data_IF_833936468260
#
_entry.id   IF_833936468260
#
_cell.length_a   1.000
_cell.length_b   1.000
_cell.length_c   1.000
_cell.angle_alpha   90.00
_cell.angle_beta   90.00
_cell.angle_gamma   90.00
#
_symmetry.space_group_name_H-M   'P 1'
#
loop_
_entity.id
_entity.type
_entity.pdbx_description
1 polymer ?
#
# COMPACT_ATOMS: atom_id res chain seq x y z
N UNK A 1 6.23 3.90 16.91
CA UNK A 1 6.59 5.14 16.17
C UNK A 1 7.58 4.62 15.37
N UNK A 2 7.45 4.66 13.87
CA UNK A 2 8.94 4.36 12.73
C UNK A 2 9.36 5.81 12.65
N UNK A 3 10.46 6.18 13.16
CA UNK A 3 10.97 7.22 12.84
C UNK A 3 11.96 6.93 12.22
N UNK A 4 11.97 7.81 10.88
CA UNK A 4 13.18 7.25 9.69
C UNK A 4 13.91 8.62 9.64
N UNK A 5 15.14 8.95 10.16
CA UNK A 5 16.30 10.49 9.85
C UNK A 5 16.91 10.20 9.07
N UNK A 6 16.76 11.12 8.13
CA UNK A 6 17.83 11.37 6.36
C UNK A 6 18.44 12.42 7.43
N UNK A 7 19.81 11.61 7.05
CA UNK A 7 20.85 12.37 7.54
C UNK A 7 21.81 13.56 7.01
N UNK A 8 21.66 13.34 5.30
CA UNK A 8 21.66 14.77 4.54
C UNK A 8 20.96 14.19 3.10
N UNK A 9 21.20 14.79 2.29
CA UNK A 9 20.61 14.92 1.07
C UNK A 9 21.93 15.97 0.17
N UNK A 10 22.31 15.05 -1.14
CA UNK A 10 23.67 15.72 -2.05
C UNK A 10 22.88 15.62 -3.01
N UNK A 11 22.64 16.82 -3.61
CA UNK A 11 21.97 17.24 -5.22
C UNK A 11 21.33 16.36 -5.71
N UNK A 12 19.58 17.40 -5.61
CA UNK A 12 18.68 17.02 -6.55
C UNK A 12 18.38 15.50 -6.31
N UNK A 13 17.13 15.29 -5.83
CA UNK A 13 16.33 14.49 -5.40
C UNK A 13 16.61 12.80 -4.66
N UNK A 14 17.42 13.82 -3.55
CA UNK A 14 17.59 11.94 -2.87
C UNK A 14 15.73 10.90 -2.45
N UNK A 15 16.21 9.57 -2.72
CA UNK A 15 14.90 9.13 -2.39
C UNK A 15 15.66 8.02 -1.68
N UNK A 16 14.94 7.80 -0.62
CA UNK A 16 15.38 6.69 0.53
C UNK A 16 14.40 5.89 0.59
N UNK A 17 14.85 4.51 0.39
CA UNK A 17 13.40 3.57 0.79
C UNK A 17 13.86 2.76 1.77
N UNK A 18 12.71 2.32 2.52
CA UNK A 18 12.84 1.64 3.54
C UNK A 18 12.10 -0.11 3.24
N UNK A 19 12.48 -0.73 3.08
CA UNK A 19 11.63 -2.12 3.32
C UNK A 19 11.41 -3.14 3.87
N UNK A 20 10.23 -3.83 4.50
CA UNK A 20 10.29 -5.04 5.39
C UNK A 20 9.37 -6.02 5.07
N UNK A 21 9.89 -7.08 5.08
CA UNK A 21 9.01 -8.09 4.56
C UNK A 21 8.58 -9.10 5.96
N UNK A 22 7.77 -9.90 5.80
CA UNK A 22 7.46 -10.90 7.01
C UNK A 22 6.74 -12.30 6.04
N UNK A 23 7.69 -13.34 6.34
CA UNK A 23 6.85 -14.55 5.44
C UNK A 23 5.95 -15.12 6.18
N UNK A 24 5.33 -15.96 6.10
CA UNK A 24 3.85 -16.46 6.93
C UNK A 24 3.76 -17.73 6.28
N UNK A 25 4.11 -18.96 7.34
CA UNK A 25 3.72 -20.46 7.09
C UNK A 25 2.32 -20.50 6.84
N UNK A 26 1.30 -19.04 6.80
CA UNK A 26 -0.23 -19.75 6.64
C UNK A 26 -0.70 -19.11 5.73
N UNK A 27 -1.56 -19.51 5.12
CA UNK A 27 -2.47 -18.48 3.83
C UNK A 27 -3.17 -17.70 4.50
N UNK A 28 -2.86 -15.97 3.73
CA UNK A 28 -3.62 -14.92 4.44
C UNK A 28 -4.77 -14.65 3.50
N UNK A 29 -5.73 -14.02 4.23
CA UNK A 29 -7.08 -13.68 3.43
C UNK A 29 -6.74 -12.34 2.71
N UNK A 30 -6.43 -12.30 1.22
CA UNK A 30 -6.48 -11.36 0.52
C UNK A 30 -7.52 -10.98 -0.26
N UNK A 31 -8.73 -11.30 0.14
CA UNK A 31 -10.39 -11.15 -0.90
C UNK A 31 -10.63 -10.22 -0.44
N UNK A 32 -10.73 -9.94 1.44
CA UNK A 32 -11.14 -9.49 2.33
C UNK A 32 -10.68 -8.89 3.67
N UNK A 33 -9.22 -8.36 3.39
CA UNK A 33 -8.01 -8.14 4.34
C UNK A 33 -8.42 -7.95 5.20
N UNK A 34 -9.45 -6.52 5.11
CA UNK A 34 -9.75 -5.44 6.67
C UNK A 34 -10.21 -6.38 7.65
N UNK A 35 -9.22 -5.96 8.95
CA UNK A 35 -10.14 -6.89 10.30
C UNK A 35 -9.66 -8.03 10.47
N UNK A 36 -8.95 -8.55 8.97
CA UNK A 36 -8.39 -10.54 9.23
C UNK A 36 -7.01 -10.21 9.42
N UNK A 37 -6.33 -9.57 8.11
CA UNK A 37 -4.83 -9.18 8.34
C UNK A 37 -4.44 -8.18 8.34
N UNK A 38 -3.19 -7.84 9.03
CA UNK A 38 -2.38 -6.45 9.14
C UNK A 38 -2.72 -5.46 7.72
N UNK A 39 -2.99 -4.44 8.24
CA UNK A 39 -3.57 -3.35 6.91
C UNK A 39 -2.36 -2.41 7.01
N UNK A 40 -2.40 -1.44 6.15
CA UNK A 40 -1.58 -0.15 6.35
C UNK A 40 -2.64 0.83 8.00
N UNK A 41 -1.80 1.27 8.95
CA UNK A 41 -3.01 1.91 9.62
C UNK A 41 -2.42 3.06 10.09
N UNK A 42 -2.45 4.21 10.44
CA UNK A 42 -3.98 4.69 9.96
C UNK A 42 -4.25 4.54 8.50
N UNK A 43 -5.51 4.16 8.20
CA UNK A 43 -5.94 3.95 6.65
C UNK A 43 -7.63 4.33 6.26
N UNK A 44 -8.35 5.07 5.83
CA UNK A 44 -9.37 5.08 5.49
C UNK A 44 -10.04 5.47 4.16
N UNK A 45 -10.66 4.26 3.50
CA UNK A 45 -11.12 3.80 2.01
C UNK A 45 -12.59 5.33 2.03
N UNK A 46 -12.36 5.80 0.95
CA UNK A 46 -12.89 7.15 0.72
C UNK A 46 -13.90 6.92 -0.89
N UNK A 47 -14.92 7.23 -0.44
CA UNK A 47 -15.84 6.84 -1.67
C UNK A 47 -16.34 5.62 -2.04
N UNK A 48 -17.42 5.24 -2.82
CA UNK A 48 -17.69 3.86 -3.33
C UNK A 48 -16.66 3.04 -3.69
N UNK A 49 -16.59 2.02 -4.02
CA UNK A 49 -15.58 0.93 -4.52
C UNK A 49 -16.13 1.00 -6.22
N UNK A 50 -15.03 0.89 -6.49
CA UNK A 50 -14.52 1.41 -8.18
C UNK A 50 -13.81 0.57 -8.80
N UNK A 51 -14.41 0.41 -9.97
CA UNK A 51 -14.00 -0.26 -11.22
C UNK A 51 -12.69 0.21 -11.86
N UNK A 52 -11.48 -0.25 -11.74
CA UNK A 52 -10.34 -0.56 -12.70
C UNK A 52 -11.21 -1.13 -13.87
N UNK A 53 -11.70 -0.65 -15.03
CA UNK A 53 -11.78 -1.57 -16.04
C UNK A 53 -11.04 -2.01 -17.09
N UNK A 54 -9.71 -1.42 -16.74
CA UNK A 54 -8.81 -2.57 -17.30
C UNK A 54 -8.77 -3.60 -16.66
N UNK A 55 -9.16 -4.32 -15.94
CA UNK A 55 -9.04 -5.24 -15.41
C UNK A 55 -10.22 -6.24 -14.30
N UNK A 56 -11.06 -5.98 -14.15
CA UNK A 56 -12.43 -6.20 -13.85
C UNK A 56 -12.54 -7.59 -14.61
N UNK A 57 -12.43 -7.80 -15.93
CA UNK A 57 -12.91 -9.02 -16.57
C UNK A 57 -11.49 -10.29 -16.13
N UNK A 58 -10.36 -9.45 -15.77
CA UNK A 58 -8.95 -11.01 -15.41
C UNK A 58 -9.46 -11.23 -13.83
N UNK A 59 -9.88 -10.95 -13.08
CA UNK A 59 -10.34 -10.92 -11.55
C UNK A 59 -11.23 -10.62 -10.85
N UNK A 60 -12.06 -11.35 -10.84
CA UNK A 60 -14.02 -11.19 -10.19
C UNK A 60 -13.74 -10.61 -9.07
N UNK A 61 -12.78 -11.28 -8.41
CA UNK A 61 -12.73 -10.84 -6.69
C UNK A 61 -12.74 -9.43 -6.64
N UNK A 62 -11.76 -8.81 -7.32
CA UNK A 62 -10.95 -7.76 -7.11
C UNK A 62 -11.93 -6.36 -6.50
N UNK A 63 -11.61 -5.33 -5.28
CA UNK A 63 -12.02 -4.26 -5.17
C UNK A 63 -10.99 -3.59 -4.89
N UNK A 64 -11.36 -2.42 -5.86
CA UNK A 64 -10.68 -0.71 -5.83
C UNK A 64 -11.28 0.11 -5.07
N UNK A 65 -10.44 0.96 -4.30
CA UNK A 65 -10.66 2.25 -3.52
C UNK A 65 -10.17 3.21 -3.52
N UNK A 66 -10.25 4.58 -3.27
CA UNK A 66 -9.56 5.38 -2.98
C UNK A 66 -9.47 5.60 -1.36
N UNK A 67 -8.18 6.32 -1.22
CA UNK A 67 -7.25 5.70 0.33
C UNK A 67 -7.17 6.57 0.69
N UNK A 68 -7.03 7.29 2.01
CA UNK A 68 -6.63 8.04 2.53
C UNK A 68 -5.64 7.53 4.41
N UNK A 69 -4.90 8.47 4.58
CA UNK A 69 -3.49 8.34 5.49
C UNK A 69 -3.39 9.55 5.71
N UNK A 70 -2.80 9.63 6.70
CA UNK A 70 -1.55 10.81 7.52
C UNK A 70 -0.47 10.43 8.00
N UNK A 71 0.35 11.46 7.75
CA UNK A 71 1.47 10.88 8.15
C UNK A 71 2.21 12.23 8.91
N UNK A 72 3.59 11.86 10.05
CA UNK A 72 3.55 13.55 10.63
C UNK A 72 4.93 13.63 9.70
N UNK A 73 5.49 15.15 9.00
CA UNK A 73 6.56 14.87 8.56
C UNK A 73 7.00 15.98 9.18
N UNK A 74 8.61 16.60 9.13
CA UNK A 74 9.36 17.17 10.19
C UNK A 74 10.65 16.94 8.88
N UNK A 75 11.08 18.00 8.56
CA UNK A 75 12.57 18.27 8.13
C UNK A 75 13.48 19.46 8.51
N UNK A 76 14.52 19.06 8.76
CA UNK A 76 15.88 20.66 8.75
C UNK A 76 16.18 20.36 7.72
N UNK A 77 16.24 20.05 6.65
CA UNK A 77 16.03 21.07 5.01
C UNK A 77 15.69 22.50 5.25
N UNK A 78 16.37 23.25 3.77
CA UNK A 78 16.46 24.55 3.54
C UNK A 78 14.96 24.75 2.81
N UNK A 79 13.99 25.64 2.77
CA UNK A 79 13.11 26.03 2.53
C UNK A 79 12.56 26.16 1.68
N UNK A 80 13.29 25.72 0.18
CA UNK A 80 13.55 25.45 -1.01
C UNK A 80 13.21 24.37 -1.66
N UNK A 81 13.04 23.20 -0.13
CA UNK A 81 13.30 21.63 -0.87
C UNK A 81 11.72 21.15 -0.87
N UNK A 82 11.17 20.63 -1.48
CA UNK A 82 10.36 19.81 -1.63
C UNK A 82 10.52 18.15 -1.10
N UNK A 83 9.72 17.74 0.27
CA UNK A 83 9.34 16.55 0.78
C UNK A 83 8.57 15.97 0.42
N UNK A 84 8.74 14.57 0.51
CA UNK A 84 7.85 13.67 -0.20
C UNK A 84 7.66 12.27 0.78
N UNK A 85 6.52 12.07 0.89
CA UNK A 85 6.52 10.25 1.42
C UNK A 85 5.68 9.89 0.82
N UNK A 86 5.93 8.40 0.87
CA UNK A 86 4.95 7.41 0.05
C UNK A 86 4.78 5.58 0.20
N UNK A 87 3.88 5.62 0.95
CA UNK A 87 4.28 4.24 1.36
C UNK A 87 3.35 2.69 0.73
N UNK A 88 3.98 2.38 0.59
CA UNK A 88 2.72 1.07 -0.10
C UNK A 88 3.26 -0.33 1.09
N UNK A 89 2.15 -0.94 1.10
CA UNK A 89 2.34 -1.81 1.65
C UNK A 89 1.33 -3.31 0.99
N UNK A 90 1.90 -4.61 1.21
CA UNK A 90 1.33 -5.54 -0.34
C UNK A 90 1.12 -6.54 0.75
N UNK A 91 0.12 -7.78 0.47
CA UNK A 91 -0.01 -8.77 1.34
C UNK A 91 -0.15 -9.65 0.07
N UNK A 92 -0.16 -11.01 -0.04
CA UNK A 92 -0.28 -11.91 -0.77
C UNK A 92 0.30 -13.30 -0.72
N UNK A 93 -0.41 -14.44 -1.40
CA UNK A 93 0.16 -15.50 -0.97
C UNK A 93 0.63 -15.82 -2.75
N UNK A 94 1.41 -16.82 -2.64
CA UNK A 94 2.08 -17.83 -4.12
C UNK A 94 1.94 -18.90 -3.99
N UNK A 95 1.72 -19.46 -5.37
CA UNK A 95 1.72 -21.17 -5.26
C UNK A 95 2.25 -21.59 -7.27
N UNK A 96 2.28 -23.00 -6.49
CA UNK A 96 2.61 -23.29 -8.42
C UNK A 96 1.48 -24.30 -8.25
N UNK A 97 0.66 -24.15 -9.07
CA UNK A 97 -0.47 -24.85 -10.03
C UNK A 97 -0.56 -24.74 -11.55
N UNK A 98 0.35 -26.05 -12.09
CA UNK A 98 0.03 -25.49 -13.86
C UNK A 98 1.09 -24.12 -13.94
N UNK A 99 1.38 -23.33 -13.65
CA UNK A 99 2.63 -22.40 -13.04
C UNK A 99 2.56 -21.43 -11.93
N UNK A 100 2.95 -20.29 -12.43
CA UNK A 100 3.28 -19.56 -10.84
C UNK A 100 1.85 -19.08 -10.68
N UNK A 101 1.16 -18.97 -9.81
CA UNK A 101 -0.35 -18.49 -9.55
C UNK A 101 -0.25 -17.45 -8.14
N UNK A 102 -1.06 -16.30 -7.84
CA UNK A 102 -1.12 -15.38 -7.04
C UNK A 102 -1.89 -14.81 -6.59
N UNK A 103 -2.40 -15.06 -5.60
CA UNK A 103 -3.26 -13.71 -4.95
C UNK A 103 -2.93 -12.44 -4.15
N UNK A 104 -3.68 -11.06 -4.34
CA UNK A 104 -2.86 -10.01 -3.16
C UNK A 104 -4.15 -9.24 -2.76
N UNK A 105 -3.29 -8.16 -1.84
CA UNK A 105 -3.95 -7.22 -1.14
C UNK A 105 -2.82 -6.02 -1.42
N UNK A 106 -3.00 -4.63 -1.94
CA UNK A 106 -1.97 -3.84 -1.69
C UNK A 106 -2.86 -2.58 -1.30
N UNK A 107 -2.03 -1.74 -1.05
CA UNK A 107 -2.30 0.04 -0.41
C UNK A 107 -1.02 0.78 -0.80
N UNK A 108 -1.34 1.70 -1.87
CA UNK A 108 -0.19 2.66 -1.91
C UNK A 108 -0.93 4.18 -1.63
N UNK A 109 -0.33 5.04 -0.89
CA UNK A 109 -0.51 6.42 -0.53
C UNK A 109 0.89 6.85 -0.32
N UNK A 110 0.27 8.20 -0.74
CA UNK A 110 1.83 9.63 -0.58
C UNK A 110 1.32 10.83 -0.91
N UNK A 111 2.02 11.55 -0.38
CA UNK A 111 1.83 13.35 -0.22
C UNK A 111 2.93 14.00 -0.27
N UNK A 112 2.77 15.05 -0.81
CA UNK A 112 4.17 15.96 -0.78
C UNK A 112 3.88 16.77 0.21
N UNK A 113 4.74 17.44 0.57
CA UNK A 113 5.20 19.25 1.72
C UNK A 113 6.10 19.64 1.00
N UNK A 114 5.41 20.90 0.81
CA UNK A 114 6.65 22.63 1.01
C UNK A 114 7.49 22.65 2.04
N UNK A 115 8.34 22.90 1.88
CA UNK A 115 9.09 22.95 3.08
C UNK A 115 9.22 24.54 3.93
N UNK A 116 7.67 25.09 3.77
CA UNK A 116 7.99 25.50 4.62
C UNK A 116 7.39 25.70 6.13
N UNK A 117 7.58 24.99 6.92
CA UNK A 117 7.11 23.97 8.05
C UNK A 117 8.45 23.43 8.73
N UNK A 118 9.28 24.02 9.47
CA UNK A 118 10.81 22.74 10.15
C UNK A 118 10.05 22.14 11.13
N UNK A 119 9.10 22.97 11.98
CA UNK A 119 8.69 22.62 13.24
C UNK A 119 7.69 21.17 13.51
N UNK A 120 7.43 20.69 11.74
CA UNK A 120 6.56 19.31 11.39
C UNK A 120 5.49 19.87 11.45
N UNK A 121 4.59 18.32 10.33
CA UNK A 121 3.28 18.74 10.23
C UNK A 121 2.52 17.80 10.26
N UNK A 122 1.34 17.73 10.09
CA UNK A 122 0.92 16.14 9.71
C UNK A 122 -0.07 16.49 8.12
N UNK A 123 0.35 15.73 7.53
CA UNK A 123 0.17 15.71 6.05
C UNK A 123 -0.57 14.73 5.92
N UNK A 124 -1.99 15.16 4.75
CA UNK A 124 -2.76 14.02 4.34
C UNK A 124 -1.66 13.18 3.17
N UNK A 125 -1.99 12.05 3.08
CA UNK A 125 -1.81 10.88 1.88
C UNK A 125 -2.99 10.73 1.51
N UNK A 126 -2.49 10.57 0.03
CA UNK A 126 -3.63 9.97 -0.57
C UNK A 126 -3.18 9.29 -1.67
N UNK A 127 -4.26 8.11 -2.26
CA UNK A 127 -3.82 7.19 -2.89
C UNK A 127 -4.86 6.05 -3.06
N UNK A 128 -4.77 4.80 -3.54
CA UNK A 128 -5.80 3.67 -3.35
C UNK A 128 -4.87 2.40 -2.56
N UNK A 129 -6.45 1.67 -2.64
CA UNK A 129 -6.43 0.28 -1.70
C UNK A 129 -6.83 -0.71 -3.16
N UNK A 130 -6.50 -1.77 -2.87
CA UNK A 130 -7.09 -2.70 -3.78
C UNK A 130 -6.89 -3.72 -3.04
N UNK A 131 -7.70 -4.88 -3.30
CA UNK A 131 -8.28 -6.29 -2.60
C UNK A 131 -8.66 -6.98 -3.57
N UNK A 132 -8.34 -8.16 -3.08
CA UNK A 132 -9.06 -9.58 -4.09
C UNK A 132 -8.15 -9.24 -5.34
N UNK A 133 -6.84 -9.06 -5.53
CA UNK A 133 -6.32 -9.06 -6.84
C UNK A 133 -5.79 -10.69 -7.24
N UNK A 134 -5.78 -11.21 -8.74
CA UNK A 134 -4.92 -12.25 -8.71
C UNK A 134 -6.22 -13.84 -8.61
N UNK A 135 -5.19 -14.86 -8.50
CA UNK A 135 -6.25 -15.73 -8.94
C UNK A 135 -6.65 -17.05 -7.61
N UNK A 136 -8.37 -17.12 -7.40
CA UNK A 136 -8.49 -17.67 -6.17
C UNK A 136 -8.49 -19.28 -6.48
N UNK A 137 -8.10 -19.98 -5.55
CA UNK A 137 -8.24 -21.72 -5.46
C UNK A 137 -10.06 -21.98 -5.36
N UNK A 138 -10.37 -22.55 -5.97
CA UNK A 138 -11.63 -22.90 -6.28
C UNK A 138 -11.65 -23.98 -5.31
N UNK A 139 -11.28 -24.32 -3.66
CA UNK A 139 -10.97 -25.88 -3.42
C UNK A 139 -12.35 -26.02 -2.03
N UNK A 140 -12.99 -27.07 -2.27
CA UNK A 140 -12.80 -28.09 -2.93
C UNK A 140 -13.28 -28.35 -4.36
N UNK A 141 -12.80 -29.15 -5.10
CA UNK A 141 -13.27 -29.32 -6.21
C UNK A 141 -15.27 -29.67 -6.99
N UNK A 142 -15.95 -29.13 -7.37
CA UNK A 142 -17.61 -29.72 -6.88
C UNK A 142 -17.48 -30.89 -7.32
N UNK A 143 -17.75 -32.12 -6.96
CA UNK A 143 -18.15 -33.56 -7.08
C UNK A 143 -18.27 -33.61 -8.67
N UNK A 144 -17.59 -34.56 -9.00
CA UNK A 144 -17.76 -34.35 -10.46
C UNK A 144 -19.23 -35.50 -10.78
#
# INVERSE_FOLDING_TARGET
MLQIEIAAVDDGRDVFWVNAQVDSDRTIETKSPRGSEPVLSPLELVGPEYDDRFQEDRWPDRRSFDATSTAYIEHGGDENVETGVSVSYRGGNDWWTFGWSWNEYETTVGGNQAAHNPDGVWVELTGWHTEGAGRYPTFPPAPS
#
